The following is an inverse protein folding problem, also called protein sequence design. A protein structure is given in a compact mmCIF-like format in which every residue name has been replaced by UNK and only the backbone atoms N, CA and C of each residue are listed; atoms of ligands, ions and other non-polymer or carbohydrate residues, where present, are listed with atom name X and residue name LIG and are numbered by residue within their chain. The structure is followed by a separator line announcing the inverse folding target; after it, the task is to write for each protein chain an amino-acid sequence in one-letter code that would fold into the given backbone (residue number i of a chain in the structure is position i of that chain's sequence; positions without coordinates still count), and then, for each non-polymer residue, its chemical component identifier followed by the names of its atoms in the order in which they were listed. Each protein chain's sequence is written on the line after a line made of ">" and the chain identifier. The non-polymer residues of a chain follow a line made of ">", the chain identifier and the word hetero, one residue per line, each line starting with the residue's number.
data_IF_172073374468
#
_entry.id   IF_172073374468
#
_cell.length_a   1.000
_cell.length_b   1.000
_cell.length_c   1.000
_cell.angle_alpha   90.00
_cell.angle_beta   90.00
_cell.angle_gamma   90.00
#
_symmetry.space_group_name_H-M   'P 1'
#
loop_
_entity.id
_entity.type
_entity.pdbx_description
1 polymer ?
#
# COMPACT_ATOMS: atom_id res chain seq x y z
N UNK A 1 -3.90 -56.56 14.19
CA UNK A 1 -2.69 -57.30 13.38
C UNK A 1 -1.95 -56.05 13.15
N UNK A 2 -0.84 -56.64 13.69
CA UNK A 2 0.23 -56.88 13.18
C UNK A 2 0.70 -56.56 12.20
N UNK A 3 1.79 -55.96 12.35
CA UNK A 3 3.10 -56.15 11.93
C UNK A 3 4.56 -54.95 12.24
N UNK A 4 4.63 -55.30 13.54
CA UNK A 4 6.24 -54.30 13.86
C UNK A 4 7.56 -55.57 13.09
N UNK A 5 8.17 -54.04 12.08
CA UNK A 5 9.51 -54.67 12.15
C UNK A 5 10.26 -53.88 12.33
N UNK A 6 11.25 -54.30 13.32
CA UNK A 6 12.78 -54.14 14.02
C UNK A 6 13.38 -54.11 13.00
N UNK A 7 14.32 -53.29 12.28
CA UNK A 7 15.94 -53.69 12.17
C UNK A 7 17.02 -52.70 12.79
N UNK A 8 17.60 -53.44 13.61
CA UNK A 8 18.78 -53.00 14.45
C UNK A 8 20.24 -53.35 13.33
N UNK A 9 21.06 -51.90 13.51
CA UNK A 9 22.56 -51.67 13.44
C UNK A 9 22.84 -51.98 12.08
N UNK A 10 24.51 -50.48 11.87
CA UNK A 10 25.24 -50.82 12.26
C UNK A 10 26.66 -49.79 11.50
N UNK A 11 27.06 -49.46 12.86
CA UNK A 11 28.06 -48.51 13.80
C UNK A 11 28.97 -48.37 12.41
N UNK A 12 29.27 -47.42 12.51
CA UNK A 12 31.00 -47.53 11.17
C UNK A 12 31.62 -46.26 11.78
N UNK A 13 32.48 -46.88 12.45
CA UNK A 13 33.63 -45.76 12.95
C UNK A 13 34.46 -45.64 12.18
N UNK A 14 34.73 -44.60 11.16
CA UNK A 14 35.82 -43.89 10.60
C UNK A 14 36.56 -42.74 11.23
N UNK A 15 37.36 -42.86 11.76
CA UNK A 15 38.64 -42.22 12.52
C UNK A 15 38.78 -41.67 11.04
N UNK A 16 38.91 -40.45 10.62
CA UNK A 16 39.44 -39.30 9.60
C UNK A 16 40.34 -38.77 10.43
N UNK A 17 41.67 -39.20 10.05
CA UNK A 17 43.33 -38.19 10.72
C UNK A 17 43.03 -36.79 10.48
N UNK A 18 43.15 -35.84 11.27
CA UNK A 18 43.32 -34.54 11.65
C UNK A 18 45.06 -34.58 10.92
N UNK A 19 45.23 -33.78 9.83
CA UNK A 19 46.30 -33.33 9.29
C UNK A 19 46.00 -32.14 9.21
N UNK A 20 46.72 -31.29 10.27
CA UNK A 20 46.81 -29.59 10.71
C UNK A 20 47.83 -28.77 9.37
N UNK A 21 46.63 -28.53 8.66
CA UNK A 21 47.32 -27.42 7.96
C UNK A 21 47.47 -25.67 7.78
N UNK A 22 48.65 -25.43 8.54
CA UNK A 22 48.50 -24.19 9.14
C UNK A 22 48.07 -23.28 7.76
N UNK A 23 46.71 -22.59 7.68
CA UNK A 23 46.18 -21.71 6.74
C UNK A 23 46.66 -20.47 7.56
N UNK A 24 47.57 -19.58 7.10
CA UNK A 24 47.97 -18.47 6.94
C UNK A 24 46.72 -17.44 6.73
N UNK A 25 46.26 -16.88 7.60
CA UNK A 25 44.57 -16.06 7.84
C UNK A 25 45.46 -14.54 6.75
N UNK A 26 44.70 -14.99 5.18
CA UNK A 26 44.67 -13.73 4.69
C UNK A 26 44.14 -12.76 4.87
N UNK A 27 44.19 -11.52 5.33
CA UNK A 27 43.50 -10.43 5.36
C UNK A 27 42.04 -10.44 4.29
N UNK A 28 41.01 -10.92 4.76
CA UNK A 28 39.83 -10.56 3.38
C UNK A 28 39.88 -9.02 3.94
N UNK A 29 39.75 -8.40 3.24
CA UNK A 29 39.28 -6.67 3.55
C UNK A 29 38.07 -6.95 2.89
N UNK A 30 36.95 -7.08 4.11
CA UNK A 30 36.25 -6.88 3.83
C UNK A 30 35.72 -5.70 3.70
N UNK A 31 35.54 -5.49 2.26
CA UNK A 31 34.60 -4.07 2.14
C UNK A 31 33.06 -3.64 2.69
N UNK A 32 33.30 -3.59 3.61
CA UNK A 32 31.86 -3.28 4.15
C UNK A 32 30.86 -2.31 3.00
N UNK A 33 30.01 -3.24 2.53
CA UNK A 33 28.92 -2.59 2.13
C UNK A 33 28.30 -1.65 2.81
N UNK A 34 27.81 0.31 2.22
CA UNK A 34 27.60 0.93 2.86
C UNK A 34 26.10 0.48 3.67
N UNK A 35 26.41 0.14 4.75
CA UNK A 35 25.03 -0.71 5.91
C UNK A 35 23.92 0.69 5.38
N UNK A 36 23.03 0.41 5.12
CA UNK A 36 22.14 1.40 4.50
C UNK A 36 21.59 1.91 6.25
N UNK A 37 22.04 2.81 6.49
CA UNK A 37 21.25 3.68 7.78
C UNK A 37 20.04 3.69 7.59
N UNK A 38 19.19 2.47 8.62
CA UNK A 38 17.93 2.72 8.78
C UNK A 38 17.41 3.86 9.54
N UNK A 39 17.12 4.80 8.72
CA UNK A 39 16.15 5.94 9.11
C UNK A 39 15.28 5.66 10.56
N UNK A 40 15.78 5.86 11.74
CA UNK A 40 14.77 5.41 13.08
C UNK A 40 13.54 6.33 12.90
N UNK A 41 13.66 7.31 12.62
CA UNK A 41 12.46 8.40 12.48
C UNK A 41 11.58 7.82 11.67
N UNK A 42 12.03 7.26 10.16
CA UNK A 42 11.09 6.81 9.31
C UNK A 42 10.28 5.69 9.60
N UNK A 43 10.78 4.88 10.21
CA UNK A 43 10.38 3.67 10.91
C UNK A 43 9.84 3.53 12.18
N UNK A 44 9.61 4.73 12.84
CA UNK A 44 8.39 4.85 14.02
C UNK A 44 7.67 5.79 13.24
N UNK A 45 7.92 6.52 12.54
CA UNK A 45 6.79 7.40 11.42
C UNK A 45 5.88 6.00 10.78
N UNK A 46 6.38 5.34 10.24
CA UNK A 46 5.80 4.26 9.33
C UNK A 46 4.79 2.77 10.11
N UNK A 47 5.75 2.83 11.46
CA UNK A 47 4.90 2.19 12.21
C UNK A 47 3.65 2.75 13.35
N UNK A 48 3.86 3.96 13.38
CA UNK A 48 2.74 5.17 13.74
C UNK A 48 1.72 4.65 12.76
N UNK A 49 1.34 5.02 11.61
CA UNK A 49 0.77 4.85 10.34
C UNK A 49 -0.11 3.53 10.11
N UNK A 50 0.82 2.45 10.69
CA UNK A 50 0.08 1.29 10.38
C UNK A 50 -0.76 0.96 11.79
N UNK A 51 0.24 1.25 12.82
CA UNK A 51 -0.95 1.35 14.01
C UNK A 51 -2.70 2.09 13.77
N UNK A 52 -2.44 3.51 13.16
CA UNK A 52 -3.59 4.16 13.04
C UNK A 52 -4.17 3.67 11.62
N UNK A 53 -4.11 2.86 11.01
CA UNK A 53 -4.43 2.48 9.95
C UNK A 53 -5.39 1.22 10.19
N UNK A 54 -4.60 0.17 11.02
CA UNK A 54 -5.31 -0.79 11.68
C UNK A 54 -6.58 -0.27 12.63
N UNK A 55 -6.33 0.63 13.39
CA UNK A 55 -7.42 0.83 14.09
C UNK A 55 -8.46 1.61 13.36
N UNK A 56 -8.55 2.53 12.28
CA UNK A 56 -9.53 2.47 11.55
C UNK A 56 -9.95 1.85 11.07
N UNK A 57 -9.32 0.14 10.83
CA UNK A 57 -10.17 -0.48 10.25
C UNK A 57 -11.12 -1.65 11.19
N UNK A 58 -10.56 -1.70 12.32
CA UNK A 58 -11.39 -2.01 13.68
C UNK A 58 -12.74 -1.18 13.84
N UNK A 59 -12.63 -0.10 13.51
CA UNK A 59 -13.21 0.98 14.04
C UNK A 59 -14.68 0.80 12.33
N UNK A 60 -14.40 0.48 11.00
CA UNK A 60 -15.08 0.28 10.44
C UNK A 60 -15.56 -0.98 10.47
N UNK A 61 -14.96 -2.23 10.89
CA UNK A 61 -15.73 -3.17 11.20
C UNK A 61 -17.16 -2.36 12.53
N UNK A 62 -16.79 -2.51 13.33
CA UNK A 62 -17.81 -1.76 14.12
C UNK A 62 -18.66 -0.59 13.39
N UNK A 63 -18.91 -0.34 12.20
CA UNK A 63 -19.96 1.06 12.06
C UNK A 63 -19.28 2.46 12.57
N UNK A 64 -18.20 2.37 13.05
CA UNK A 64 -17.97 3.70 13.54
C UNK A 64 -17.21 4.52 12.97
N UNK A 65 -17.93 4.94 11.73
CA UNK A 65 -17.19 5.70 10.61
C UNK A 65 -16.79 6.87 10.93
N UNK A 66 -17.01 7.94 11.88
CA UNK A 66 -16.20 8.69 12.32
C UNK A 66 -14.67 8.99 13.33
N UNK A 67 -14.84 7.56 13.88
CA UNK A 67 -14.13 7.14 14.83
C UNK A 67 -12.36 6.68 13.69
N UNK A 68 -13.18 5.94 12.84
CA UNK A 68 -12.39 5.44 11.17
C UNK A 68 -11.87 6.51 10.78
N UNK A 69 -12.80 7.48 10.34
CA UNK A 69 -11.77 9.04 10.00
C UNK A 69 -10.95 9.67 10.71
N UNK A 70 -11.58 9.75 12.19
CA UNK A 70 -10.50 10.48 12.68
C UNK A 70 -9.19 9.82 13.14
N UNK A 71 -8.58 8.27 12.62
CA UNK A 71 -7.80 7.91 13.12
C UNK A 71 -6.88 7.40 11.76
N UNK A 72 -7.49 7.71 10.66
CA UNK A 72 -6.86 7.69 9.01
C UNK A 72 -6.16 9.13 8.97
N UNK A 73 -7.32 10.19 9.54
CA UNK A 73 -6.49 11.36 9.78
C UNK A 73 -5.60 11.79 10.32
N UNK A 74 -4.95 11.50 11.45
CA UNK A 74 -4.17 11.08 12.49
C UNK A 74 -2.86 10.83 11.03
N UNK A 75 -3.28 9.39 10.69
CA UNK A 75 -1.80 9.36 9.21
C UNK A 75 -1.66 10.15 8.74
N UNK A 76 -2.59 11.77 8.29
CA UNK A 76 -2.36 12.44 7.37
C UNK A 76 -1.60 13.81 8.10
N UNK A 77 -1.45 13.59 9.59
CA UNK A 77 -0.90 14.37 10.85
C UNK A 77 0.32 14.01 11.06
N UNK A 78 1.45 12.86 10.33
CA UNK A 78 2.30 12.39 10.91
C UNK A 78 3.52 13.19 10.17
N UNK A 79 4.81 13.47 10.93
CA UNK A 79 5.67 14.13 10.53
C UNK A 79 6.52 12.72 10.28
N UNK A 80 7.31 12.90 9.10
CA UNK A 80 7.89 12.07 8.12
C UNK A 80 9.70 13.22 7.71
N UNK A 81 10.59 11.94 7.89
CA UNK A 81 11.74 12.58 7.66
C UNK A 81 11.71 13.38 6.07
N UNK A 82 12.43 14.40 5.93
CA UNK A 82 12.32 15.45 4.66
C UNK A 82 12.94 13.95 3.53
N UNK A 83 12.42 14.26 2.55
CA UNK A 83 13.18 13.17 0.87
C UNK A 83 12.54 12.06 1.44
N UNK A 84 11.81 11.35 2.36
CA UNK A 84 11.42 9.82 2.21
C UNK A 84 9.98 9.70 1.16
N UNK A 85 10.32 8.98 0.32
CA UNK A 85 9.60 8.84 -0.54
C UNK A 85 8.35 7.81 -0.49
N UNK A 86 8.54 6.91 0.51
CA UNK A 86 7.22 6.39 1.52
C UNK A 86 6.37 7.25 1.87
N UNK A 87 6.71 8.41 2.22
CA UNK A 87 5.87 9.36 2.87
C UNK A 87 4.54 9.97 1.94
N UNK A 88 5.04 9.77 0.72
CA UNK A 88 4.19 10.23 -0.17
C UNK A 88 2.64 9.10 -0.17
N UNK A 89 3.67 7.51 -0.54
CA UNK A 89 2.69 6.47 -0.75
C UNK A 89 2.07 6.45 0.88
N UNK A 90 2.47 6.62 1.81
CA UNK A 90 1.56 6.32 2.91
C UNK A 90 0.51 7.47 3.03
N UNK A 91 0.83 8.92 2.94
CA UNK A 91 0.07 9.90 2.78
C UNK A 91 -1.73 9.57 1.21
N UNK A 92 -0.81 9.21 0.63
CA UNK A 92 -2.01 8.73 -0.98
C UNK A 92 -2.54 7.42 -0.12
N UNK A 93 -2.13 6.51 0.13
CA UNK A 93 -3.34 5.22 1.18
C UNK A 93 -4.28 5.79 2.17
N UNK A 94 -3.48 6.84 2.75
CA UNK A 94 -4.43 7.50 3.74
C UNK A 94 -5.32 8.26 3.22
N UNK A 95 -5.35 8.70 2.00
CA UNK A 95 -6.11 9.72 1.28
C UNK A 95 -7.13 8.93 0.30
N UNK A 96 -6.64 7.78 0.23
CA UNK A 96 -7.66 6.64 -0.48
C UNK A 96 -8.44 6.19 0.38
N UNK A 97 -8.09 5.92 1.54
CA UNK A 97 -9.12 5.47 2.30
C UNK A 97 -9.77 6.13 3.19
N UNK A 98 -9.52 8.05 3.68
CA UNK A 98 -10.22 8.89 3.77
C UNK A 98 -11.15 8.81 3.23
N UNK A 99 -11.14 8.97 1.83
CA UNK A 99 -12.19 9.92 0.55
C UNK A 99 -12.95 8.24 0.77
N UNK A 100 -12.87 6.68 0.53
CA UNK A 100 -13.96 5.80 0.69
C UNK A 100 -14.98 5.93 2.26
N UNK A 101 -14.35 6.11 3.00
CA UNK A 101 -14.92 6.53 4.49
C UNK A 101 -15.65 7.70 4.21
N UNK A 102 -15.42 8.83 3.42
CA UNK A 102 -16.07 10.06 3.27
C UNK A 102 -17.31 9.59 2.40
N UNK A 103 -17.29 9.11 1.49
CA UNK A 103 -18.32 8.28 0.15
C UNK A 103 -19.32 7.44 1.27
N UNK A 104 -19.11 6.43 1.75
CA UNK A 104 -19.46 5.92 2.96
C UNK A 104 -20.56 6.12 4.14
N UNK A 105 -20.11 8.11 4.04
CA UNK A 105 -20.56 9.05 4.72
C UNK A 105 -21.37 9.92 4.09
N UNK A 106 -21.92 9.82 2.61
CA UNK A 106 -22.43 10.98 1.97
C UNK A 106 -21.31 11.97 1.58
N UNK A 107 -20.59 12.11 2.17
CA UNK A 107 -19.71 13.48 2.20
C UNK A 107 -18.66 13.55 0.63
N UNK A 108 -19.60 13.03 -0.49
CA UNK A 108 -18.87 13.00 -1.91
C UNK A 108 -17.90 14.29 -2.51
N UNK A 109 -18.61 15.41 -1.74
CA UNK A 109 -17.49 16.72 -2.40
C UNK A 109 -16.35 16.86 -1.51
N UNK A 110 -16.29 16.28 -0.05
CA UNK A 110 -15.24 16.29 0.92
C UNK A 110 -13.93 15.03 0.12
N UNK A 111 -14.87 13.81 -0.19
CA UNK A 111 -14.20 12.77 -0.96
C UNK A 111 -13.67 13.18 -2.11
N UNK A 112 -13.96 13.93 -3.04
CA UNK A 112 -13.36 14.28 -4.24
C UNK A 112 -12.53 15.15 -4.23
N UNK A 113 -12.18 16.13 -3.48
CA UNK A 113 -11.06 17.06 -2.99
C UNK A 113 -9.78 16.18 -1.67
N UNK A 114 -10.12 15.11 -0.85
CA UNK A 114 -9.59 14.69 -0.84
C UNK A 114 -8.60 13.90 -1.52
N UNK A 115 -9.12 13.12 -2.32
CA UNK A 115 -8.30 12.59 -4.22
C UNK A 115 -7.57 13.47 -4.52
N UNK A 116 -8.23 14.49 -5.25
CA UNK A 116 -7.98 15.67 -6.13
C UNK A 116 -6.41 16.01 -5.44
N UNK A 117 -6.44 16.58 -3.69
CA UNK A 117 -5.14 16.63 -3.31
C UNK A 117 -3.98 15.85 -3.51
N UNK A 118 -4.60 14.56 -3.21
CA UNK A 118 -3.49 13.18 -3.27
C UNK A 118 -2.82 13.32 -4.64
N UNK A 119 -3.71 13.18 -6.03
CA UNK A 119 -2.78 13.31 -7.56
C UNK A 119 -2.39 14.76 -7.20
N UNK A 120 -2.55 15.88 -7.24
CA UNK A 120 -1.69 17.34 -7.46
C UNK A 120 -0.69 16.77 -6.61
N UNK A 121 -0.19 16.55 -5.42
CA UNK A 121 0.51 16.75 -4.51
C UNK A 121 1.53 15.27 -5.01
N UNK A 122 1.49 14.26 -5.77
CA UNK A 122 2.20 13.20 -5.97
C UNK A 122 3.04 14.08 -6.76
N UNK A 123 4.72 13.69 -6.68
CA UNK A 123 5.92 14.04 -7.61
C UNK A 123 5.76 12.82 -8.79
N UNK A 124 5.05 11.38 -8.25
CA UNK A 124 5.83 10.49 -9.26
C UNK A 124 4.48 9.67 -9.08
N UNK A 125 4.24 8.56 -10.66
CA UNK A 125 3.36 7.76 -10.88
C UNK A 125 3.64 6.66 -9.52
N UNK A 126 2.67 6.38 -8.81
CA UNK A 126 2.87 5.22 -7.85
C UNK A 126 1.71 3.98 -8.66
N UNK A 127 1.47 2.77 -7.64
CA UNK A 127 0.46 1.61 -7.09
C UNK A 127 -0.50 2.64 -6.71
N UNK A 128 0.07 3.76 -5.33
CA UNK A 128 -1.09 4.24 -4.39
C UNK A 128 -1.59 5.70 -5.47
N UNK A 129 -0.98 6.19 -6.30
CA UNK A 129 -1.83 6.86 -7.06
C UNK A 129 -2.48 6.86 -7.99
N UNK A 130 -2.44 5.34 -8.60
CA UNK A 130 -3.75 4.37 -9.49
C UNK A 130 -4.47 4.37 -8.38
N UNK A 131 -4.30 4.21 -7.32
CA UNK A 131 -5.28 3.50 -6.04
C UNK A 131 -6.25 4.74 -6.21
N UNK A 132 -5.53 6.31 -5.80
CA UNK A 132 -6.50 6.98 -5.80
C UNK A 132 -7.65 7.91 -7.59
N UNK A 133 -6.90 6.97 -8.28
CA UNK A 133 -7.53 7.31 -9.85
C UNK A 133 -8.92 6.55 -9.46
N UNK A 134 -8.74 5.23 -8.95
CA UNK A 134 -9.62 4.15 -8.63
C UNK A 134 -10.79 5.08 -7.59
N UNK A 135 -10.35 5.60 -6.88
CA UNK A 135 -11.09 6.02 -5.69
C UNK A 135 -11.93 7.47 -6.13
N UNK A 136 -11.48 8.04 -6.85
CA UNK A 136 -12.12 9.04 -7.54
C UNK A 136 -13.15 8.65 -8.62
N UNK A 137 -13.16 7.15 -9.61
CA UNK A 137 -14.20 6.60 -10.39
C UNK A 137 -15.19 6.29 -9.47
N UNK A 138 -14.83 5.56 -7.96
CA UNK A 138 -15.80 5.13 -7.19
C UNK A 138 -16.73 6.50 -6.75
N UNK A 139 -16.04 7.70 -6.10
CA UNK A 139 -16.90 8.95 -6.40
C UNK A 139 -18.02 9.24 -7.56
N UNK A 140 -17.32 9.51 -8.40
CA UNK A 140 -18.39 9.47 -9.86
C UNK A 140 -19.79 8.38 -9.97
N UNK A 141 -19.40 7.17 -9.36
CA UNK A 141 -20.31 6.29 -9.95
C UNK A 141 -21.43 6.46 -8.35
N UNK A 142 -20.69 6.84 -7.48
CA UNK A 142 -21.79 7.31 -6.00
C UNK A 142 -22.45 8.64 -6.23
N UNK A 143 -22.10 9.57 -7.17
CA UNK A 143 -22.18 10.81 -6.99
C UNK A 143 -23.34 10.72 -8.76
N UNK A 144 -23.44 9.94 -9.50
CA UNK A 144 -24.08 9.21 -10.64
C UNK A 144 -25.69 8.40 -10.07
N UNK A 145 -25.45 7.43 -8.75
CA UNK A 145 -26.08 7.14 -8.16
C UNK A 145 -27.06 7.87 -7.46
N UNK A 146 -27.40 9.27 -7.03
CA UNK A 146 -27.77 10.15 -6.34
C UNK A 146 -28.98 10.49 -7.46
N UNK A 147 -28.31 10.68 -9.09
CA UNK A 147 -29.09 11.47 -9.95
C UNK A 147 -30.58 10.47 -10.42
N UNK A 148 -31.34 10.73 -10.72
CA UNK A 148 -32.65 10.11 -11.01
C UNK A 148 -32.42 10.25 -12.81
N UNK A 149 -32.05 9.25 -13.08
CA UNK A 149 -32.21 8.99 -14.81
C UNK A 149 -33.68 9.57 -15.66
N UNK A 150 -34.58 9.45 -14.78
CA UNK A 150 -35.61 10.10 -15.48
C UNK A 150 -36.17 11.29 -15.49
N UNK A 151 -35.16 11.79 -14.58
CA UNK A 151 -35.35 13.77 -14.89
C UNK A 151 -34.37 14.09 -15.97
N UNK A 152 -34.87 14.78 -17.01
CA UNK A 152 -34.28 15.21 -17.69
C UNK A 152 -33.02 16.60 -17.76
N UNK A 153 -33.46 16.90 -16.62
CA UNK A 153 -32.44 17.94 -16.41
C UNK A 153 -31.37 17.56 -15.60
N UNK A 154 -31.57 15.80 -15.17
CA UNK A 154 -30.60 15.12 -14.41
C UNK A 154 -29.83 14.34 -15.28
N UNK A 155 -30.34 14.08 -16.51
CA UNK A 155 -29.87 12.97 -17.22
C UNK A 155 -28.46 13.28 -17.76
N UNK A 156 -28.04 14.46 -18.02
CA UNK A 156 -26.62 14.93 -18.60
C UNK A 156 -26.09 14.61 -18.00
N UNK A 157 -26.21 15.33 -16.23
CA UNK A 157 -25.45 14.92 -15.36
C UNK A 157 -24.68 13.51 -15.04
N UNK A 158 -25.93 12.62 -15.34
CA UNK A 158 -25.43 11.33 -14.60
C UNK A 158 -24.65 10.65 -15.98
N UNK A 159 -24.64 11.05 -17.22
CA UNK A 159 -24.01 10.35 -18.36
C UNK A 159 -22.20 11.18 -18.44
N UNK A 160 -22.31 12.00 -18.02
CA UNK A 160 -21.04 12.89 -17.54
C UNK A 160 -20.13 12.22 -16.18
N UNK A 161 -21.43 11.63 -14.99
CA UNK A 161 -20.44 11.50 -14.14
C UNK A 161 -20.08 9.99 -14.40
N UNK A 162 -20.70 9.68 -15.13
CA UNK A 162 -20.30 8.10 -15.55
C UNK A 162 -19.43 7.62 -16.75
N UNK A 163 -19.15 8.94 -17.24
CA UNK A 163 -17.84 8.84 -18.60
C UNK A 163 -16.70 9.39 -17.42
N UNK A 164 -16.99 10.10 -16.06
CA UNK A 164 -15.83 10.62 -15.51
C UNK A 164 -15.02 9.55 -14.75
N UNK A 165 -16.12 8.15 -14.31
CA UNK A 165 -15.74 7.43 -13.55
C UNK A 165 -14.80 6.24 -14.46
N UNK A 166 -15.36 6.12 -15.32
CA UNK A 166 -14.63 5.62 -16.73
C UNK A 166 -13.22 5.95 -17.29
N UNK A 167 -13.59 7.24 -17.27
CA UNK A 167 -12.18 7.98 -17.44
C UNK A 167 -11.24 7.52 -16.26
N UNK A 168 -11.14 7.73 -14.92
CA UNK A 168 -10.79 7.54 -13.21
C UNK A 168 -10.26 6.17 -14.04
N UNK A 169 -10.66 5.34 -13.92
CA UNK A 169 -10.74 3.59 -13.92
C UNK A 169 -9.48 3.52 -14.78
N UNK A 170 -9.69 3.98 -16.41
CA UNK A 170 -8.95 4.01 -17.30
C UNK A 170 -7.53 4.53 -16.65
N UNK A 171 -7.62 5.79 -16.60
CA UNK A 171 -6.19 6.34 -15.97
C UNK A 171 -5.46 5.66 -14.91
N UNK A 172 -6.63 4.89 -14.10
CA UNK A 172 -5.87 4.00 -12.72
C UNK A 172 -4.68 2.56 -13.55
N UNK A 173 -5.59 2.27 -14.98
CA UNK A 173 -5.02 0.65 -15.55
C UNK A 173 -3.58 1.32 -16.27
N UNK A 174 -3.78 2.70 -16.90
CA UNK A 174 -2.76 3.12 -17.27
C UNK A 174 -1.24 2.93 -16.75
N UNK A 175 -1.57 3.83 -15.27
CA UNK A 175 -0.34 4.15 -14.45
C UNK A 175 -0.16 2.08 -14.05
N UNK A 176 -0.89 1.62 -13.62
CA UNK A 176 -0.63 0.04 -13.09
C UNK A 176 0.40 -0.75 -14.63
N UNK A 177 -0.63 -0.23 -15.67
CA UNK A 177 0.17 -0.95 -16.62
C UNK A 177 2.05 -0.57 -17.03
N UNK A 178 1.91 0.66 -16.57
CA UNK A 178 3.32 1.50 -17.08
C UNK A 178 4.20 0.84 -16.25
N UNK A 179 3.82 1.14 -14.98
CA UNK A 179 4.17 0.38 -13.76
C UNK A 179 4.95 -1.14 -13.87
N UNK A 180 3.85 -2.19 -14.18
CA UNK A 180 4.38 -3.46 -14.32
C UNK A 180 5.35 -3.69 -15.41
N UNK A 181 5.59 -2.73 -16.37
CA UNK A 181 6.07 -3.02 -17.89
C UNK A 181 7.41 -2.56 -17.58
N UNK A 182 7.57 -1.19 -16.36
CA UNK A 182 8.97 -0.93 -16.05
C UNK A 182 9.45 -2.42 -15.10
N UNK A 183 8.86 -3.13 -14.31
CA UNK A 183 9.32 -3.83 -13.40
C UNK A 183 9.72 -5.03 -14.25
N UNK A 184 9.12 -5.26 -15.33
CA UNK A 184 9.60 -6.63 -16.00
C UNK A 184 11.29 -5.73 -17.15
N UNK A 185 11.15 -4.69 -17.31
CA UNK A 185 12.12 -4.33 -17.61
C UNK A 185 13.57 -4.27 -17.07
N UNK A 186 13.11 -4.14 -16.00
CA UNK A 186 14.43 -3.98 -14.66
C UNK A 186 14.78 -5.49 -14.32
N UNK A 187 14.13 -6.50 -14.92
CA UNK A 187 14.80 -7.82 -14.62
C UNK A 187 15.63 -8.52 -15.50
#
# INVERSE_FOLDING_TARGET
>A
MKYLVLLLAVIGITACSCSSEKVEPTPTTHTAEPTEVIDQDLMIALSKAKNFHHKARVYMSDGKLAEATASVREIMALKFPAGAPEAEDVRNDARALLAKLLVSQNQLDEAMRTVQEGIAQSQRESFFVANLYTVKGEIHEARAATLDPKDPAQAAQLVEEKHAAISAYDKSNDINSALQNKLMEDR
#
